data_IF_287553704448
#
_entry.id   IF_287553704448
#
_cell.length_a   1.000
_cell.length_b   1.000
_cell.length_c   1.000
_cell.angle_alpha   90.00
_cell.angle_beta   90.00
_cell.angle_gamma   90.00
#
_symmetry.space_group_name_H-M   'P 1'
#
loop_
_entity.id
_entity.type
_entity.pdbx_description
1 polymer ?
#
# COMPACT_ATOMS: atom_id res chain seq x y z
N UNK A 1 -4.73 13.13 -42.38
CA UNK A 1 -5.99 12.96 -41.50
C UNK A 1 -5.30 13.95 -40.30
N UNK A 2 -6.05 15.63 -39.73
CA UNK A 2 -5.94 15.43 -38.96
C UNK A 2 -6.26 15.44 -37.40
N UNK A 3 -4.83 15.41 -36.97
CA UNK A 3 -5.32 14.74 -35.30
C UNK A 3 -6.40 15.93 -34.68
N UNK A 4 -7.32 15.58 -33.72
CA UNK A 4 -8.20 16.70 -33.22
C UNK A 4 -7.91 16.53 -31.72
N UNK A 5 -6.77 15.91 -31.46
CA UNK A 5 -6.50 17.11 -30.30
C UNK A 5 -6.07 15.50 -29.21
N UNK A 6 -6.39 15.61 -28.06
CA UNK A 6 -5.85 14.92 -26.67
C UNK A 6 -7.41 14.45 -26.21
N UNK A 7 -7.61 13.43 -26.27
CA UNK A 7 -9.12 12.69 -26.00
C UNK A 7 -9.46 13.40 -24.73
N UNK A 8 -10.27 13.76 -23.85
CA UNK A 8 -10.79 13.79 -22.52
C UNK A 8 -11.04 12.30 -21.88
N UNK A 9 -10.23 12.15 -20.53
CA UNK A 9 -10.13 11.39 -19.78
C UNK A 9 -10.60 11.68 -18.53
N UNK A 10 -10.73 10.93 -17.45
CA UNK A 10 -11.60 10.62 -16.16
C UNK A 10 -10.55 9.37 -15.44
N UNK A 11 -10.04 9.87 -14.14
CA UNK A 11 -9.36 8.67 -13.49
C UNK A 11 -10.00 8.74 -12.10
N UNK A 12 -10.20 7.39 -11.51
CA UNK A 12 -11.26 6.99 -10.30
C UNK A 12 -9.96 5.99 -9.29
N UNK A 13 -10.00 6.49 -8.47
CA UNK A 13 -9.20 5.66 -7.40
C UNK A 13 -10.09 4.57 -6.66
N UNK A 14 -10.16 3.90 -6.60
CA UNK A 14 -10.86 2.43 -5.77
C UNK A 14 -10.01 2.04 -4.80
N UNK A 15 -10.61 1.63 -3.88
CA UNK A 15 -9.85 0.84 -2.75
C UNK A 15 -11.45 -0.51 -2.41
N UNK A 16 -11.17 -1.33 -2.52
CA UNK A 16 -12.08 -2.85 -2.16
C UNK A 16 -12.03 -2.88 -0.45
N UNK A 17 -13.58 -2.55 -0.10
CA UNK A 17 -13.41 -2.44 1.48
C UNK A 17 -13.41 -3.81 2.13
N UNK A 18 -13.66 -5.10 1.18
CA UNK A 18 -13.41 -6.47 1.83
C UNK A 18 -11.93 -6.81 2.22
N UNK A 19 -11.19 -6.42 0.60
CA UNK A 19 -10.05 -6.48 0.40
C UNK A 19 -8.79 -6.14 0.80
N UNK A 20 -8.92 -4.22 0.80
CA UNK A 20 -8.15 -3.65 0.77
C UNK A 20 -7.45 -3.40 -0.75
N UNK A 21 -7.90 -3.56 -1.46
CA UNK A 21 -6.72 -3.94 -2.64
C UNK A 21 -7.31 -2.61 -3.65
N UNK A 22 -6.04 -2.10 -3.96
CA UNK A 22 -6.31 -0.86 -4.80
C UNK A 22 -7.09 -0.98 -6.21
N UNK A 23 -7.47 -0.66 -6.69
CA UNK A 23 -8.39 -0.28 -8.37
C UNK A 23 -8.00 1.06 -9.27
N UNK A 24 -7.34 1.07 -10.20
CA UNK A 24 -7.62 2.48 -10.77
C UNK A 24 -8.85 2.13 -12.10
N UNK A 25 -9.61 3.07 -12.52
CA UNK A 25 -10.57 3.37 -13.49
C UNK A 25 -10.41 4.10 -14.36
N UNK A 26 -10.39 3.82 -15.57
CA UNK A 26 -10.01 4.71 -16.81
C UNK A 26 -10.97 4.97 -17.21
N UNK A 27 -12.02 6.29 -17.55
CA UNK A 27 -12.71 6.32 -18.63
C UNK A 27 -12.01 7.53 -19.39
N UNK A 28 -12.31 7.18 -20.94
CA UNK A 28 -11.83 8.14 -21.90
C UNK A 28 -12.63 8.26 -22.77
N UNK A 29 -13.11 9.51 -22.72
CA UNK A 29 -13.95 10.01 -23.86
C UNK A 29 -13.48 10.25 -25.29
N UNK A 30 -14.10 9.53 -26.48
CA UNK A 30 -13.38 9.90 -27.56
C UNK A 30 -15.17 10.38 -28.65
N UNK A 31 -15.11 11.40 -28.17
CA UNK A 31 -16.76 11.71 -29.00
C UNK A 31 -16.62 11.96 -30.86
N UNK A 32 -15.44 12.20 -31.40
CA UNK A 32 -14.68 12.94 -33.03
C UNK A 32 -14.49 11.31 -33.17
N UNK A 33 -14.24 9.73 -32.79
CA UNK A 33 -13.36 8.83 -32.88
C UNK A 33 -13.96 8.46 -34.20
N UNK A 34 -12.75 7.91 -35.07
CA UNK A 34 -13.38 7.74 -36.77
C UNK A 34 -14.16 5.97 -36.37
N UNK A 35 -14.89 5.98 -37.80
CA UNK A 35 -15.89 4.80 -37.73
C UNK A 35 -15.41 3.46 -38.09
N UNK A 36 -15.39 2.19 -37.18
CA UNK A 36 -14.60 1.74 -36.96
C UNK A 36 -13.28 1.05 -36.37
N UNK A 37 -12.68 2.52 -35.84
CA UNK A 37 -11.76 2.36 -35.05
C UNK A 37 -12.17 1.59 -33.63
N UNK A 38 -11.19 1.09 -32.56
CA UNK A 38 -11.49 0.68 -31.70
C UNK A 38 -10.07 1.16 -30.94
N UNK A 39 -10.69 1.69 -29.62
CA UNK A 39 -9.61 2.19 -28.76
C UNK A 39 -8.45 0.85 -28.22
N UNK A 40 -7.45 0.96 -28.78
CA UNK A 40 -6.11 0.61 -28.19
C UNK A 40 -5.65 0.52 -26.86
N UNK A 41 -5.24 -0.24 -25.98
CA UNK A 41 -4.50 0.20 -24.62
C UNK A 41 -3.68 -1.03 -24.64
N UNK A 42 -2.36 -0.20 -24.11
CA UNK A 42 -1.34 -1.23 -23.69
C UNK A 42 -0.16 -0.60 -22.62
N UNK A 43 0.42 -1.61 -21.89
CA UNK A 43 1.37 -1.61 -20.66
C UNK A 43 2.50 -0.76 -20.89
N UNK A 44 3.42 0.05 -20.97
CA UNK A 44 4.64 0.42 -21.35
C UNK A 44 5.71 0.64 -20.35
N UNK A 45 7.11 0.12 -20.79
CA UNK A 45 7.74 0.50 -19.33
C UNK A 45 8.69 1.40 -19.20
N UNK A 46 8.74 2.01 -18.73
CA UNK A 46 10.01 3.38 -18.47
C UNK A 46 10.52 3.79 -18.76
N UNK A 47 11.43 2.74 -19.37
CA UNK A 47 12.69 2.27 -20.36
C UNK A 47 12.78 2.71 -21.95
N UNK A 48 10.99 2.50 -22.34
CA UNK A 48 10.78 2.56 -23.89
C UNK A 48 10.55 4.38 -24.48
N UNK A 49 10.10 4.77 -22.79
CA UNK A 49 9.87 6.62 -23.33
C UNK A 49 11.48 7.20 -23.21
N UNK A 50 11.52 7.48 -23.76
CA UNK A 50 12.51 9.06 -24.49
C UNK A 50 12.74 10.24 -23.92
N UNK A 51 11.63 10.52 -22.90
CA UNK A 51 11.12 11.94 -23.21
C UNK A 51 11.89 12.26 -21.45
N UNK A 52 11.39 11.50 -20.31
CA UNK A 52 12.17 11.11 -18.81
C UNK A 52 12.94 10.21 -18.75
N UNK A 53 13.92 10.69 -17.76
CA UNK A 53 14.95 9.77 -17.15
C UNK A 53 13.92 8.21 -16.68
N UNK A 54 14.67 7.13 -17.12
CA UNK A 54 13.62 5.74 -17.21
C UNK A 54 13.90 5.47 -15.51
N UNK A 55 12.57 5.73 -15.29
CA UNK A 55 12.19 5.14 -13.83
C UNK A 55 11.39 3.69 -13.38
N UNK A 56 12.55 2.78 -13.10
CA UNK A 56 11.50 1.24 -13.11
C UNK A 56 10.49 1.31 -11.87
N UNK A 57 10.03 2.29 -11.54
CA UNK A 57 9.53 2.38 -10.10
C UNK A 57 7.79 2.71 -10.85
N UNK A 58 8.24 3.14 -12.33
CA UNK A 58 6.13 3.32 -12.92
C UNK A 58 6.27 2.91 -14.02
N UNK A 59 5.50 2.63 -14.44
CA UNK A 59 5.25 1.65 -15.77
C UNK A 59 3.68 3.25 -16.40
N UNK A 60 3.82 3.13 -17.82
CA UNK A 60 3.02 3.86 -18.12
C UNK A 60 1.97 2.99 -19.10
N UNK A 61 0.43 3.39 -18.61
CA UNK A 61 -0.56 3.15 -19.49
C UNK A 61 -1.00 3.99 -20.43
N UNK A 62 -1.27 3.61 -21.76
CA UNK A 62 -1.00 4.06 -23.17
C UNK A 62 -2.78 3.67 -23.50
N UNK A 63 -3.23 4.71 -24.36
CA UNK A 63 -4.50 4.53 -24.53
C UNK A 63 -4.10 5.22 -26.28
N UNK A 64 -4.44 4.04 -27.26
CA UNK A 64 -4.52 5.22 -28.88
C UNK A 64 -5.87 4.87 -29.42
N UNK A 65 -6.31 5.72 -29.82
CA UNK A 65 -7.68 6.02 -30.70
C UNK A 65 -7.29 6.97 -31.88
N UNK A 66 -7.77 6.70 -33.44
CA UNK A 66 -7.48 7.41 -34.09
C UNK A 66 -8.85 8.00 -34.49
N UNK A 67 -9.08 9.41 -35.01
CA UNK A 67 -7.61 10.66 -34.67
C UNK A 67 -6.80 10.99 -34.04
N UNK A 68 -7.51 10.30 -32.65
CA UNK A 68 -6.77 11.02 -31.37
C UNK A 68 -5.17 11.17 -31.07
N UNK A 69 -4.79 12.23 -30.50
CA UNK A 69 -3.16 11.34 -30.22
C UNK A 69 -3.23 10.40 -28.99
N UNK A 70 -2.20 9.34 -29.01
CA UNK A 70 -1.73 8.77 -27.92
C UNK A 70 -1.78 9.53 -26.60
N UNK A 71 -2.15 8.97 -25.65
CA UNK A 71 -2.33 9.57 -24.21
C UNK A 71 -1.32 8.42 -23.03
N UNK A 72 -1.12 8.57 -22.48
CA UNK A 72 -0.15 7.88 -21.45
C UNK A 72 -0.34 8.49 -20.39
N UNK A 73 -0.80 7.43 -18.88
CA UNK A 73 -0.76 7.56 -17.81
C UNK A 73 0.20 6.99 -16.90
N UNK A 74 0.65 7.75 -16.01
CA UNK A 74 1.81 6.97 -15.39
C UNK A 74 1.26 6.70 -13.56
N UNK A 75 1.92 5.28 -13.90
CA UNK A 75 1.15 4.17 -12.84
C UNK A 75 2.21 3.33 -12.68
N UNK A 76 2.04 2.97 -10.97
CA UNK A 76 3.08 2.42 -10.21
C UNK A 76 3.33 1.13 -10.60
N UNK A 77 4.70 0.74 -10.69
CA UNK A 77 5.03 -0.66 -11.42
C UNK A 77 4.33 -1.40 -10.18
N UNK A 78 3.28 -2.02 -9.64
CA UNK A 78 2.79 -2.76 -9.37
C UNK A 78 2.25 -4.09 -9.85
N UNK A 79 2.59 -5.44 -9.90
CA UNK A 79 1.51 -6.20 -9.77
C UNK A 79 0.03 -6.17 -10.16
N UNK A 80 -0.69 -6.11 -11.56
CA UNK A 80 -2.13 -6.13 -11.94
C UNK A 80 -1.89 -7.26 -11.74
N UNK A 81 -3.58 -7.57 -10.76
CA UNK A 81 -4.22 -9.31 -11.03
C UNK A 81 -4.73 -9.10 -12.48
N UNK A 82 -4.54 -10.02 -13.22
CA UNK A 82 -5.07 -10.57 -14.23
C UNK A 82 -6.57 -11.84 -14.18
N UNK A 83 -6.73 -11.49 -13.45
CA UNK A 83 -8.54 -11.91 -12.89
C UNK A 83 -9.27 -11.32 -13.51
N UNK A 84 -10.09 -11.51 -14.60
CA UNK A 84 -11.68 -11.45 -15.40
C UNK A 84 -11.98 -10.23 -14.72
N UNK A 85 -12.68 -10.64 -13.33
CA UNK A 85 -13.28 -9.92 -12.68
C UNK A 85 -12.69 -8.39 -11.83
N UNK A 86 -11.25 -8.70 -12.05
CA UNK A 86 -10.81 -7.55 -11.80
C UNK A 86 -9.73 -6.39 -12.85
N UNK A 87 -9.53 -7.41 -13.51
CA UNK A 87 -9.25 -6.49 -15.38
C UNK A 87 -9.94 -6.78 -16.26
N UNK A 88 -10.63 -5.56 -16.11
CA UNK A 88 -11.57 -5.64 -17.61
C UNK A 88 -11.55 -3.89 -18.00
N UNK A 89 -11.75 -4.21 -19.73
CA UNK A 89 -11.92 -3.29 -21.01
C UNK A 89 -13.46 -3.03 -21.37
N UNK A 90 -14.28 -2.29 -21.57
CA UNK A 90 -15.59 -1.95 -22.37
C UNK A 90 -15.70 -0.67 -23.12
N UNK A 91 -15.86 -1.07 -24.46
CA UNK A 91 -16.22 0.28 -24.94
C UNK A 91 -17.55 0.34 -25.86
N UNK A 92 -17.82 1.46 -25.33
CA UNK A 92 -19.44 1.79 -25.61
C UNK A 92 -19.58 2.78 -26.67
N UNK A 93 -20.12 2.51 -27.90
CA UNK A 93 -20.14 3.35 -29.41
C UNK A 93 -20.96 3.71 -29.35
N UNK A 94 -22.15 3.55 -28.35
CA UNK A 94 -23.20 4.69 -28.63
C UNK A 94 -22.43 5.89 -28.05
N UNK A 95 -22.03 5.60 -26.61
CA UNK A 95 -21.39 7.20 -25.65
C UNK A 95 -20.18 7.45 -26.12
N UNK A 96 -19.30 6.76 -27.34
CA UNK A 96 -17.83 6.96 -27.67
C UNK A 96 -17.18 6.73 -26.63
N UNK A 97 -17.43 6.37 -25.40
CA UNK A 97 -16.37 5.98 -24.08
C UNK A 97 -15.91 4.43 -23.75
N UNK A 98 -14.34 4.73 -23.54
CA UNK A 98 -13.86 3.35 -23.56
C UNK A 98 -13.42 3.48 -21.98
N UNK A 99 -13.63 2.16 -21.43
CA UNK A 99 -13.23 2.11 -19.64
C UNK A 99 -12.55 1.09 -19.81
N UNK A 100 -11.53 1.35 -18.44
CA UNK A 100 -10.31 0.41 -18.47
C UNK A 100 -10.27 0.09 -17.12
N UNK A 101 -10.86 -1.35 -16.26
CA UNK A 101 -10.41 -0.91 -15.06
C UNK A 101 -9.62 -2.51 -14.74
N UNK A 102 -8.44 -1.95 -13.69
CA UNK A 102 -7.39 -3.10 -13.08
C UNK A 102 -7.42 -2.87 -11.55
N UNK A 103 -7.09 -3.80 -10.64
CA UNK A 103 -6.60 -4.02 -9.25
C UNK A 103 -5.52 -4.63 -9.86
N UNK A 104 -4.71 -3.93 -8.32
CA UNK A 104 -3.81 -4.35 -7.90
C UNK A 104 -2.97 -5.11 -7.37
N UNK A 105 -2.83 -6.66 -7.39
CA UNK A 105 -2.25 -7.67 -6.46
C UNK A 105 -2.11 -6.45 -4.80
N UNK A 106 -2.77 -7.16 -3.89
CA UNK A 106 -1.89 -6.63 -2.69
C UNK A 106 -0.72 -7.01 -2.77
N UNK A 107 0.35 -6.23 -2.16
CA UNK A 107 1.54 -7.03 -1.64
C UNK A 107 0.76 -7.69 -0.21
N UNK A 108 1.32 -8.63 0.14
CA UNK A 108 1.04 -9.32 1.53
C UNK A 108 2.04 -8.67 2.60
N UNK A 109 1.17 -7.59 3.53
CA UNK A 109 1.52 -6.88 4.32
C UNK A 109 2.45 -7.25 5.38
N UNK A 110 2.91 -8.79 5.11
CA UNK A 110 4.08 -9.32 5.98
C UNK A 110 5.47 -8.94 4.56
N UNK A 111 6.22 -7.96 4.40
CA UNK A 111 7.71 -8.17 4.19
C UNK A 111 7.85 -8.95 4.83
N UNK A 112 9.17 -9.54 4.34
CA UNK A 112 9.96 -11.06 5.03
C UNK A 112 10.41 -9.94 6.66
N UNK A 113 9.99 -11.10 7.56
CA UNK A 113 10.45 -10.46 8.89
C UNK A 113 11.43 -9.51 9.38
N UNK A 114 11.75 -8.62 9.84
CA UNK A 114 12.82 -7.84 9.98
C UNK A 114 13.82 -8.92 10.33
N UNK A 115 15.17 -9.08 9.50
CA UNK A 115 16.38 -10.00 9.89
C UNK A 115 15.98 -9.88 11.88
N UNK A 116 16.39 -11.40 12.63
CA UNK A 116 16.35 -11.10 13.78
C UNK A 116 18.24 -10.00 14.05
N UNK A 117 17.29 -9.08 15.10
CA UNK A 117 18.57 -8.07 15.64
C UNK A 117 19.63 -8.78 16.43
N UNK A 118 20.74 -9.24 15.90
CA UNK A 118 21.82 -9.88 16.30
C UNK A 118 22.36 -8.54 17.49
N UNK A 119 22.23 -9.02 18.50
CA UNK A 119 22.94 -8.70 19.91
C UNK A 119 24.48 -8.47 19.46
N UNK A 120 24.62 -6.70 19.83
CA UNK A 120 25.44 -6.01 19.43
C UNK A 120 27.11 -7.07 20.05
N UNK A 121 28.13 -6.78 19.45
CA UNK A 121 29.33 -7.34 20.16
C UNK A 121 29.35 -6.95 21.54
N UNK A 122 30.04 -8.01 22.20
CA UNK A 122 30.12 -7.72 23.77
C UNK A 122 31.39 -6.46 24.01
N UNK A 123 31.50 -6.24 22.92
CA UNK A 123 33.28 -4.97 23.35
C UNK A 123 32.53 -3.92 23.37
N UNK A 124 31.06 -3.49 23.10
CA UNK A 124 30.62 -2.11 23.64
C UNK A 124 29.80 -2.05 24.96
N UNK A 125 30.00 -3.41 25.98
CA UNK A 125 29.29 -3.22 27.49
C UNK A 125 30.31 -2.41 27.97
N UNK A 126 30.22 -1.37 28.61
CA UNK A 126 31.12 -0.76 29.77
C UNK A 126 31.19 -1.54 31.26
N UNK A 127 32.66 -2.04 31.72
CA UNK A 127 32.70 -2.87 32.76
C UNK A 127 31.56 -2.58 33.98
N UNK A 128 30.78 -3.40 34.39
CA UNK A 128 30.18 -2.90 35.85
C UNK A 128 30.98 -2.28 36.73
N UNK A 129 30.21 -1.91 37.68
CA UNK A 129 30.82 -0.91 38.75
C UNK A 129 31.57 -1.98 39.86
N UNK A 130 32.57 -1.98 40.65
CA UNK A 130 33.14 -2.73 41.87
C UNK A 130 31.86 -2.88 42.40
N UNK A 131 31.76 -3.88 43.30
CA UNK A 131 30.74 -4.83 43.86
C UNK A 131 31.61 -4.38 45.32
N UNK A 132 30.93 -3.51 46.00
CA UNK A 132 31.49 -3.30 47.80
C UNK A 132 31.13 -4.20 48.50
N UNK A 133 31.45 -5.21 48.86
CA UNK A 133 30.98 -6.19 49.45
C UNK A 133 31.36 -5.74 51.05
N UNK A 134 29.83 -5.52 51.97
CA UNK A 134 29.65 -5.26 53.27
C UNK A 134 30.41 -6.24 53.71
N UNK A 135 31.49 -6.35 55.14
CA UNK A 135 31.54 -7.25 55.84
C UNK A 135 30.28 -8.22 56.56
N UNK A 136 30.66 -9.80 57.31
CA UNK A 136 29.42 -10.27 57.34
C UNK A 136 29.62 -9.75 58.96
N UNK A 137 28.43 -9.98 59.54
CA UNK A 137 27.73 -10.31 60.98
C UNK A 137 28.17 -9.98 62.31
N UNK A 138 27.45 -8.37 62.52
CA UNK A 138 26.92 -9.03 63.96
C UNK A 138 25.52 -8.76 64.78
N UNK A 139 25.31 -9.08 65.90
CA UNK A 139 24.05 -9.21 65.99
C UNK A 139 23.36 -8.51 66.93
N UNK A 140 22.01 -8.96 67.00
CA UNK A 140 21.03 -8.51 68.55
C UNK A 140 20.82 -7.13 68.01
N UNK A 141 18.94 -6.73 68.34
CA UNK A 141 17.91 -7.22 69.22
C UNK A 141 16.32 -6.35 68.60
N UNK A 142 15.43 -7.30 69.18
CA UNK A 142 14.02 -7.38 68.90
C UNK A 142 13.47 -5.53 68.59
N UNK A 143 12.75 -5.68 68.17
CA UNK A 143 11.24 -5.51 68.51
C UNK A 143 9.86 -5.61 67.18
N UNK A 144 9.02 -6.26 67.47
CA UNK A 144 8.25 -6.08 66.57
C UNK A 144 6.77 -5.00 66.58
N UNK A 145 6.48 -4.84 65.38
CA UNK A 145 4.76 -4.59 65.12
C UNK A 145 4.49 -3.87 63.71
N UNK A 146 3.19 -4.16 63.51
CA UNK A 146 1.98 -3.80 62.76
C UNK A 146 2.23 -3.86 61.18
N UNK A 147 1.80 -5.11 61.00
CA UNK A 147 0.71 -5.61 59.72
C UNK A 147 0.27 -3.94 59.05
N UNK A 148 0.25 -4.13 58.63
CA UNK A 148 -0.96 -3.68 56.78
C UNK A 148 -1.11 -4.16 55.75
N UNK A 149 -1.87 -5.16 55.27
CA UNK A 149 -2.38 -6.07 54.39
C UNK A 149 -3.03 -4.93 53.28
N UNK A 150 -2.62 -4.88 52.45
CA UNK A 150 -3.50 -3.97 51.15
C UNK A 150 -3.74 -4.96 50.13
N UNK A 151 -4.69 -5.64 50.10
CA UNK A 151 -5.31 -6.38 48.71
C UNK A 151 -6.10 -5.08 48.43
N UNK A 152 -5.84 -5.29 46.73
CA UNK A 152 -6.25 -4.37 45.83
C UNK A 152 -6.87 -5.10 44.44
N UNK A 153 -8.50 -5.99 45.07
CA UNK A 153 -9.30 -7.10 44.66
C UNK A 153 -9.30 -5.97 42.55
N UNK A 154 -9.03 -6.87 41.80
CA UNK A 154 -9.28 -6.62 40.46
C UNK A 154 -10.77 -6.97 39.97
N UNK A 155 -11.43 -5.90 39.32
CA UNK A 155 -12.86 -5.80 38.91
C UNK A 155 -12.56 -5.52 37.76
N UNK A 156 -12.99 -6.62 36.76
CA UNK A 156 -13.34 -5.73 35.26
C UNK A 156 -15.22 -5.73 35.11
N UNK A 157 -15.29 -5.17 34.39
CA UNK A 157 -16.23 -4.50 34.15
C UNK A 157 -16.76 -4.51 32.64
N UNK A 158 -17.36 -5.52 32.37
CA UNK A 158 -17.92 -5.81 30.78
C UNK A 158 -19.13 -4.70 30.58
N UNK A 159 -19.35 -4.52 29.50
CA UNK A 159 -20.94 -4.03 28.81
C UNK A 159 -21.71 -5.09 28.41
N UNK A 160 -22.90 -4.53 27.79
CA UNK A 160 -23.46 -3.67 27.33
C UNK A 160 -25.06 -3.01 27.81
N UNK A 161 -25.98 -3.16 26.63
CA UNK A 161 -26.52 -1.73 26.14
C UNK A 161 -27.99 -2.11 26.83
N UNK A 162 -28.58 -0.77 26.66
CA UNK A 162 -30.15 -0.53 26.31
C UNK A 162 -30.06 0.75 25.61
N UNK A 163 -30.93 1.14 24.77
CA UNK A 163 -32.08 2.12 24.35
C UNK A 163 -32.38 2.20 22.20
#
# INVERSE_FOLDING_TARGET
FVKIGRPGYRVTKQRDPETGQQSLLYQVDYPEIADGIFPRHRFMSAYEQRVEPPDRKWQYLLFAAEPYETIAFKVPSREVDKSENKFWTHWNRDTKQFFLQFAFKNEPIGGPPPPPLRPPPPHLMPPPPPMNVPPPHQCLILFPASTKSYDGTATSAFCPPHA
#
